data_IF_566676284131
#
_entry.id   IF_566676284131
#
_cell.length_a   1.000
_cell.length_b   1.000
_cell.length_c   1.000
_cell.angle_alpha   90.00
_cell.angle_beta   90.00
_cell.angle_gamma   90.00
#
_symmetry.space_group_name_H-M   'P 1'
#
loop_
_entity.id
_entity.type
_entity.pdbx_description
1 polymer ?
#
# COMPACT_ATOMS: atom_id res chain seq x y z
N UNK A 1 58.24 44.95 69.22
CA UNK A 1 58.48 43.56 70.29
C UNK A 1 58.36 42.44 68.99
N UNK A 2 58.94 41.09 68.96
CA UNK A 2 60.13 40.44 69.72
C UNK A 2 60.19 39.13 69.36
N UNK A 3 60.76 38.49 69.10
CA UNK A 3 61.13 36.96 68.92
C UNK A 3 60.32 36.09 67.94
N UNK A 4 60.99 35.64 67.13
CA UNK A 4 61.43 34.54 66.35
C UNK A 4 60.65 33.45 66.61
N UNK A 5 60.83 32.28 65.60
CA UNK A 5 60.86 30.55 65.12
C UNK A 5 60.10 29.96 66.17
N UNK A 6 59.27 29.14 65.60
CA UNK A 6 60.46 27.67 65.34
C UNK A 6 59.42 26.62 64.21
N UNK A 7 60.14 26.38 63.41
CA UNK A 7 59.89 24.78 62.47
C UNK A 7 57.98 24.08 62.13
N UNK A 8 58.13 23.65 61.57
CA UNK A 8 57.02 22.81 60.67
C UNK A 8 56.81 22.04 59.58
N UNK A 9 57.55 20.84 59.53
CA UNK A 9 57.97 20.12 58.08
C UNK A 9 56.25 19.57 57.79
N UNK A 10 55.94 19.67 56.51
CA UNK A 10 56.40 18.75 55.15
C UNK A 10 55.59 19.04 54.14
N UNK A 11 56.13 18.58 52.45
CA UNK A 11 56.02 17.87 51.60
C UNK A 11 54.26 18.32 51.11
N UNK A 12 54.81 18.18 49.18
CA UNK A 12 54.16 17.96 48.13
C UNK A 12 52.85 19.16 47.73
N UNK A 13 53.13 19.46 46.58
CA UNK A 13 53.65 18.75 45.14
C UNK A 13 53.17 19.53 44.48
N UNK A 14 54.22 19.79 42.98
CA UNK A 14 53.41 20.53 41.74
C UNK A 14 53.19 20.09 40.75
N UNK A 15 52.10 20.96 40.15
CA UNK A 15 51.58 20.45 38.76
C UNK A 15 52.29 20.79 38.20
N UNK A 16 52.22 20.15 36.92
CA UNK A 16 52.95 20.92 35.67
C UNK A 16 51.83 21.20 34.16
N UNK A 17 51.96 22.15 33.13
CA UNK A 17 51.58 22.30 32.47
C UNK A 17 51.99 21.53 31.22
N UNK A 18 51.24 20.89 30.50
CA UNK A 18 51.44 20.24 29.27
C UNK A 18 50.60 20.96 27.56
N UNK A 19 51.22 21.50 27.25
CA UNK A 19 50.29 21.67 26.26
C UNK A 19 49.87 20.46 25.10
N UNK A 20 48.99 20.06 24.47
CA UNK A 20 48.68 18.95 23.56
C UNK A 20 48.70 19.62 22.04
N UNK A 21 49.22 19.58 21.14
CA UNK A 21 48.90 20.11 19.48
C UNK A 21 47.79 19.70 18.67
N UNK A 22 47.22 20.33 17.64
CA UNK A 22 46.26 20.05 16.77
C UNK A 22 46.56 19.03 15.87
N UNK A 23 46.37 17.49 15.72
CA UNK A 23 46.32 16.47 14.68
C UNK A 23 45.29 16.72 13.68
N UNK A 24 45.24 16.85 12.77
CA UNK A 24 44.18 17.21 11.55
C UNK A 24 43.86 15.38 10.77
N UNK A 25 42.72 14.73 11.26
CA UNK A 25 42.94 13.57 10.93
C UNK A 25 42.07 13.35 9.11
N UNK A 26 42.93 12.95 8.34
CA UNK A 26 42.23 12.70 7.11
C UNK A 26 41.55 11.47 6.48
N UNK A 27 40.31 11.95 6.06
CA UNK A 27 39.16 10.99 5.46
C UNK A 27 39.43 10.30 4.59
N UNK A 28 39.51 8.90 4.65
CA UNK A 28 39.46 7.51 4.10
C UNK A 28 39.03 6.31 4.90
N UNK A 29 38.86 5.35 3.96
CA UNK A 29 38.32 5.28 2.76
C UNK A 29 36.91 4.33 2.77
N UNK A 30 36.03 4.83 2.14
CA UNK A 30 34.57 4.21 2.05
C UNK A 30 35.08 3.00 1.07
N UNK A 31 34.17 1.96 1.54
CA UNK A 31 34.80 0.71 0.94
C UNK A 31 33.79 0.56 -1.14
N UNK A 32 34.68 0.32 -1.99
CA UNK A 32 34.43 0.38 -3.30
C UNK A 32 33.39 -0.95 -3.47
N UNK A 33 31.88 -0.76 -4.22
CA UNK A 33 31.13 -1.44 -3.92
C UNK A 33 31.54 -2.95 -4.66
N UNK A 34 31.46 -3.89 -4.47
CA UNK A 34 31.88 -5.15 -4.90
C UNK A 34 30.89 -5.28 -6.15
N UNK A 35 31.18 -5.43 -6.96
CA UNK A 35 30.99 -6.05 -8.17
C UNK A 35 30.04 -7.45 -8.76
N UNK A 36 28.74 -7.14 -8.58
CA UNK A 36 27.73 -8.08 -8.85
C UNK A 36 26.89 -8.31 -9.94
N UNK A 37 26.99 -9.14 -11.08
CA UNK A 37 26.79 -9.23 -12.10
C UNK A 37 26.06 -10.24 -12.51
N UNK A 38 24.62 -10.35 -13.10
CA UNK A 38 23.68 -11.74 -13.36
C UNK A 38 24.27 -11.59 -15.04
N UNK A 39 24.64 -13.36 -15.28
CA UNK A 39 24.54 -13.39 -16.83
C UNK A 39 23.24 -13.96 -17.19
N UNK A 40 23.00 -13.77 -19.01
CA UNK A 40 21.38 -14.20 -19.54
C UNK A 40 20.83 -15.53 -18.65
N UNK A 41 20.25 -15.32 -17.62
CA UNK A 41 18.78 -16.45 -17.22
C UNK A 41 18.65 -17.07 -18.12
N UNK A 42 18.56 -18.65 -18.24
CA UNK A 42 17.56 -19.72 -19.39
C UNK A 42 16.94 -20.40 -18.49
N UNK A 43 16.05 -21.25 -19.09
CA UNK A 43 15.61 -22.14 -19.03
C UNK A 43 15.22 -23.05 -19.89
N UNK A 44 15.67 -24.88 -19.88
CA UNK A 44 15.52 -25.68 -20.36
C UNK A 44 14.54 -27.18 -20.53
N UNK A 45 13.98 -27.23 -21.33
CA UNK A 45 13.36 -26.63 -22.24
C UNK A 45 12.95 -25.18 -22.20
N UNK A 46 13.33 -24.36 -23.10
CA UNK A 46 12.35 -22.69 -23.39
C UNK A 46 11.48 -23.25 -23.64
N UNK A 47 10.77 -24.15 -24.46
CA UNK A 47 9.67 -24.39 -24.75
C UNK A 47 9.26 -25.91 -25.30
N UNK A 48 8.34 -26.68 -24.73
CA UNK A 48 8.02 -27.81 -24.89
C UNK A 48 6.63 -28.16 -25.51
N UNK A 49 6.75 -28.57 -26.18
CA UNK A 49 5.40 -29.64 -26.54
C UNK A 49 4.94 -31.67 -26.51
N UNK A 50 4.33 -32.23 -25.69
CA UNK A 50 4.00 -33.30 -25.96
C UNK A 50 3.81 -33.83 -24.12
N UNK A 51 4.11 -34.99 -23.82
CA UNK A 51 3.55 -35.00 -22.55
C UNK A 51 3.74 -34.65 -21.66
N UNK A 52 3.13 -34.86 -20.82
CA UNK A 52 3.56 -34.41 -19.28
C UNK A 52 3.23 -35.68 -18.08
N UNK A 53 3.89 -34.99 -16.91
CA UNK A 53 4.58 -33.95 -16.17
C UNK A 53 6.15 -34.20 -17.14
N UNK A 54 6.33 -32.87 -17.52
CA UNK A 54 7.87 -32.08 -17.91
C UNK A 54 8.47 -31.38 -16.99
N UNK A 55 9.75 -31.75 -16.41
CA UNK A 55 11.04 -30.82 -16.00
C UNK A 55 11.26 -29.92 -17.20
N UNK A 56 11.16 -28.82 -16.27
CA UNK A 56 11.69 -27.78 -16.99
C UNK A 56 13.24 -27.08 -15.67
N UNK A 57 14.46 -27.05 -16.55
CA UNK A 57 15.30 -26.20 -15.43
C UNK A 57 16.16 -25.30 -15.81
N UNK A 58 15.83 -24.57 -14.57
CA UNK A 58 16.19 -22.76 -15.01
C UNK A 58 17.87 -22.51 -14.34
N UNK A 59 18.25 -21.37 -15.26
CA UNK A 59 19.41 -21.50 -14.28
C UNK A 59 19.67 -19.83 -14.88
N UNK A 60 20.90 -19.40 -14.19
CA UNK A 60 21.54 -18.39 -14.53
C UNK A 60 23.43 -18.03 -13.60
N UNK A 61 23.95 -17.41 -14.37
CA UNK A 61 25.13 -17.23 -13.51
C UNK A 61 25.40 -15.88 -13.01
N UNK A 62 26.47 -15.80 -11.66
CA UNK A 62 26.39 -14.58 -10.97
C UNK A 62 27.90 -14.30 -11.04
N UNK A 63 28.55 -13.03 -11.54
CA UNK A 63 29.80 -12.82 -11.51
C UNK A 63 30.31 -12.04 -10.02
N UNK A 64 30.85 -12.51 -8.91
CA UNK A 64 31.20 -11.84 -7.93
C UNK A 64 32.32 -11.54 -7.63
N UNK A 65 32.95 -10.70 -6.51
CA UNK A 65 34.42 -10.62 -5.83
C UNK A 65 34.57 -11.58 -4.59
N UNK A 66 35.31 -12.91 -4.38
CA UNK A 66 35.72 -13.12 -3.92
C UNK A 66 36.74 -12.72 -2.51
N UNK A 67 36.59 -12.91 -1.25
CA UNK A 67 36.19 -14.26 -0.87
C UNK A 67 34.31 -13.03 -0.41
N UNK A 68 33.06 -14.25 -0.55
CA UNK A 68 31.54 -13.40 -0.48
C UNK A 68 31.07 -14.66 0.07
N UNK A 69 29.89 -14.14 1.09
CA UNK A 69 29.18 -15.46 0.99
C UNK A 69 27.61 -14.66 0.05
N UNK A 70 27.19 -15.95 -0.82
CA UNK A 70 25.94 -15.39 -1.61
C UNK A 70 24.88 -15.94 -0.92
N UNK A 71 24.20 -15.18 -0.32
CA UNK A 71 22.60 -15.94 0.26
C UNK A 71 21.46 -15.29 -0.88
N UNK A 72 20.95 -16.27 -1.44
CA UNK A 72 20.04 -16.44 -2.83
C UNK A 72 18.54 -17.01 -1.99
N UNK A 73 17.62 -17.07 -2.83
CA UNK A 73 16.44 -17.98 -3.29
C UNK A 73 16.54 -17.68 -4.76
N UNK A 74 15.11 -18.57 -5.99
CA UNK A 74 14.24 -18.26 -6.43
C UNK A 74 13.42 -18.08 -6.14
N UNK A 75 12.47 -17.31 -7.19
CA UNK A 75 11.37 -16.52 -7.31
C UNK A 75 11.00 -17.11 -8.40
N UNK A 76 9.26 -17.52 -8.64
CA UNK A 76 8.68 -18.12 -9.64
C UNK A 76 7.41 -17.00 -9.52
N UNK A 77 6.66 -17.51 -11.51
CA UNK A 77 6.04 -16.37 -12.04
C UNK A 77 4.24 -16.42 -11.23
N UNK A 78 4.36 -17.63 -10.29
CA UNK A 78 2.78 -18.01 -9.72
C UNK A 78 3.28 -17.33 -8.54
N UNK A 79 4.38 -16.47 -7.77
CA UNK A 79 4.33 -15.77 -6.29
C UNK A 79 5.11 -16.61 -5.52
N UNK A 80 5.50 -18.06 -6.07
CA UNK A 80 5.73 -19.27 -5.15
C UNK A 80 7.79 -19.01 -5.27
N UNK A 81 8.24 -19.90 -3.74
CA UNK A 81 9.55 -19.07 -3.87
C UNK A 81 10.26 -20.86 -3.33
N UNK A 82 11.67 -20.70 -3.54
CA UNK A 82 12.27 -21.61 -2.92
C UNK A 82 13.20 -21.04 -1.20
N UNK A 83 13.23 -22.62 -1.09
CA UNK A 83 13.77 -22.03 0.25
C UNK A 83 15.54 -21.55 -0.38
N UNK A 84 15.67 -20.48 1.22
CA UNK A 84 16.99 -19.71 0.82
C UNK A 84 17.84 -20.28 1.16
N UNK A 85 18.65 -20.38 0.05
CA UNK A 85 20.31 -21.15 -0.26
C UNK A 85 21.12 -20.32 0.11
N UNK A 86 22.35 -20.77 0.68
CA UNK A 86 23.81 -19.87 1.22
C UNK A 86 24.53 -20.99 0.63
N UNK A 87 25.80 -19.79 0.24
CA UNK A 87 27.01 -20.68 -0.40
C UNK A 87 28.44 -19.82 -0.50
N UNK A 88 29.38 -20.30 0.18
CA UNK A 88 30.42 -19.52 0.74
C UNK A 88 31.88 -19.46 -0.77
N UNK A 89 32.04 -18.41 -1.44
CA UNK A 89 32.83 -18.43 -2.40
C UNK A 89 34.19 -17.68 -2.00
N UNK A 90 35.33 -19.05 -1.94
CA UNK A 90 36.10 -19.05 -1.53
C UNK A 90 37.48 -18.21 -2.73
N UNK A 91 38.58 -18.08 -2.10
CA UNK A 91 39.58 -17.56 -2.43
C UNK A 91 39.54 -15.79 -2.67
N UNK A 92 40.59 -15.70 -3.94
CA UNK A 92 40.55 -14.09 -4.23
C UNK A 92 39.95 -14.05 -6.10
N UNK A 93 40.32 -12.82 -6.12
CA UNK A 93 39.66 -12.53 -7.37
C UNK A 93 37.98 -12.40 -7.58
N UNK A 94 37.81 -12.22 -9.19
CA UNK A 94 36.37 -12.25 -9.61
C UNK A 94 36.51 -14.03 -10.00
N UNK A 95 34.78 -14.67 -9.40
CA UNK A 95 34.59 -15.83 -9.53
C UNK A 95 33.16 -15.58 -10.49
N UNK A 96 32.52 -16.46 -11.44
CA UNK A 96 31.38 -17.12 -11.81
C UNK A 96 30.99 -18.17 -10.92
N UNK A 97 29.93 -17.88 -10.41
CA UNK A 97 28.83 -18.76 -10.31
C UNK A 97 27.70 -19.52 -10.88
N UNK A 98 27.65 -20.83 -11.03
CA UNK A 98 26.33 -21.49 -11.94
C UNK A 98 25.28 -21.83 -10.64
N UNK A 99 24.20 -20.79 -10.97
CA UNK A 99 22.76 -21.19 -9.78
C UNK A 99 22.05 -21.61 -10.75
N UNK A 100 21.28 -22.62 -10.03
CA UNK A 100 20.16 -23.50 -10.89
C UNK A 100 18.78 -24.22 -9.87
N UNK A 101 17.81 -24.22 -10.83
CA UNK A 101 16.37 -24.94 -9.52
C UNK A 101 15.68 -25.96 -10.88
N UNK A 102 15.04 -26.66 -10.70
CA UNK A 102 13.92 -27.44 -11.74
C UNK A 102 12.66 -27.51 -11.20
N UNK A 103 11.69 -27.22 -11.92
CA UNK A 103 10.03 -26.82 -12.10
C UNK A 103 9.45 -28.42 -12.61
N UNK A 104 8.83 -28.56 -12.06
CA UNK A 104 7.93 -29.73 -12.26
C UNK A 104 6.83 -29.54 -13.15
N UNK A 105 6.34 -29.28 -13.89
CA UNK A 105 4.95 -28.86 -14.94
C UNK A 105 4.24 -29.77 -15.23
N UNK A 106 2.76 -30.61 -14.58
CA UNK A 106 2.32 -31.07 -15.03
C UNK A 106 1.17 -30.67 -16.02
N UNK A 107 0.59 -29.79 -15.90
CA UNK A 107 -0.16 -29.40 -17.22
C UNK A 107 0.20 -27.79 -17.75
N UNK A 108 -1.01 -27.29 -19.04
CA UNK A 108 -0.09 -26.23 -19.81
C UNK A 108 0.20 -24.50 -18.94
N UNK A 109 1.22 -24.39 -19.31
CA UNK A 109 1.70 -23.70 -18.03
C UNK A 109 3.06 -22.99 -19.05
N UNK A 110 2.75 -21.71 -18.83
CA UNK A 110 3.48 -20.65 -19.24
C UNK A 110 4.18 -19.89 -18.02
N UNK A 111 5.48 -19.95 -17.43
CA UNK A 111 6.27 -19.26 -16.59
C UNK A 111 7.15 -18.27 -16.63
N UNK A 112 8.20 -18.20 -15.54
CA UNK A 112 9.46 -17.81 -15.36
C UNK A 112 9.82 -17.87 -13.90
N UNK A 113 11.28 -18.17 -13.80
CA UNK A 113 12.07 -17.72 -12.88
C UNK A 113 13.33 -17.12 -12.73
N UNK A 114 13.48 -16.27 -11.57
CA UNK A 114 14.55 -15.84 -11.18
C UNK A 114 15.12 -15.58 -9.91
N UNK A 115 16.64 -15.26 -9.75
CA UNK A 115 17.38 -15.57 -8.47
C UNK A 115 17.28 -14.27 -8.19
N UNK A 116 16.57 -14.50 -6.59
CA UNK A 116 17.21 -13.05 -5.88
C UNK A 116 17.95 -12.77 -4.74
N UNK A 117 18.94 -12.05 -4.63
CA UNK A 117 19.88 -12.49 -4.18
C UNK A 117 19.96 -11.26 -2.81
N UNK A 118 20.39 -11.59 -1.53
CA UNK A 118 20.31 -10.82 -0.29
C UNK A 118 21.86 -10.65 -0.20
N UNK A 119 22.32 -11.22 -0.31
CA UNK A 119 24.26 -10.60 0.26
C UNK A 119 25.19 -11.65 -0.91
N UNK A 120 26.20 -10.77 -1.36
CA UNK A 120 26.62 -9.09 -0.47
C UNK A 120 26.00 -8.27 -0.60
N UNK A 121 25.11 -7.90 -2.00
CA UNK A 121 24.10 -7.01 -2.30
C UNK A 121 23.18 -7.44 -2.62
N UNK A 122 21.93 -6.84 -2.65
CA UNK A 122 20.25 -7.07 -2.85
C UNK A 122 20.25 -6.78 -4.68
N UNK A 123 19.91 -7.83 -5.41
CA UNK A 123 19.92 -7.86 -7.04
C UNK A 123 18.89 -8.89 -7.34
N UNK A 124 18.08 -8.69 -8.37
CA UNK A 124 17.50 -10.15 -8.61
C UNK A 124 18.22 -10.21 -10.31
N UNK A 125 18.21 -11.55 -10.90
CA UNK A 125 18.66 -11.95 -12.33
C UNK A 125 17.22 -11.21 -13.32
N UNK A 126 18.04 -11.20 -14.42
CA UNK A 126 17.20 -11.33 -15.35
C UNK A 126 16.15 -12.68 -15.59
N UNK A 127 14.40 -12.60 -16.08
CA UNK A 127 13.65 -13.86 -15.97
C UNK A 127 13.98 -14.70 -16.93
N UNK A 128 14.06 -16.21 -16.51
CA UNK A 128 13.95 -17.93 -17.29
C UNK A 128 13.03 -17.90 -17.59
N UNK A 129 11.99 -17.53 -18.72
CA UNK A 129 10.68 -17.99 -19.31
C UNK A 129 10.72 -18.98 -19.99
N UNK A 130 9.70 -19.84 -19.42
CA UNK A 130 9.53 -21.16 -20.24
C UNK A 130 8.23 -21.29 -20.56
N UNK A 131 7.74 -22.00 -21.83
CA UNK A 131 6.42 -22.52 -21.72
C UNK A 131 6.02 -24.27 -22.28
N UNK A 132 5.55 -24.76 -21.73
CA UNK A 132 4.87 -26.14 -21.51
C UNK A 132 3.53 -26.11 -21.59
N UNK A 133 3.37 -26.90 -23.16
CA UNK A 133 2.10 -27.51 -23.35
C UNK A 133 2.06 -28.77 -23.55
N UNK A 134 1.32 -29.54 -23.17
CA UNK A 134 0.84 -30.59 -22.66
C UNK A 134 -0.25 -31.29 -23.67
N UNK A 135 -0.16 -32.39 -23.77
CA UNK A 135 -0.98 -33.15 -24.74
C UNK A 135 -2.03 -33.47 -24.37
N UNK A 136 -3.28 -33.37 -24.96
CA UNK A 136 -4.64 -33.65 -23.37
C UNK A 136 -4.61 -34.83 -22.75
N UNK A 137 -4.87 -35.15 -22.07
CA UNK A 137 -5.17 -36.41 -21.34
C UNK A 137 -6.61 -36.49 -20.33
N UNK A 138 -7.22 -35.43 -20.68
CA UNK A 138 -8.62 -35.41 -19.40
C UNK A 138 -8.86 -34.66 -18.36
N UNK A 139 -10.30 -34.12 -18.81
CA UNK A 139 -11.11 -33.70 -17.86
C UNK A 139 -10.62 -32.93 -16.22
N UNK A 140 -10.17 -31.80 -16.37
CA UNK A 140 -10.03 -31.04 -14.92
C UNK A 140 -11.51 -31.04 -13.72
N UNK A 141 -12.10 -32.01 -12.69
CA UNK A 141 -13.14 -31.66 -12.15
C UNK A 141 -11.91 -31.63 -10.37
N UNK A 142 -12.61 -30.23 -9.92
CA UNK A 142 -12.17 -30.53 -8.24
C UNK A 142 -11.11 -30.02 -7.56
N UNK A 143 -10.54 -29.26 -6.91
CA UNK A 143 -9.64 -28.18 -6.43
C UNK A 143 -8.93 -29.56 -5.58
N UNK A 144 -8.03 -29.43 -5.84
CA UNK A 144 -6.51 -30.28 -4.84
C UNK A 144 -5.65 -30.18 -4.00
N UNK A 145 -6.44 -28.98 -2.93
CA UNK A 145 -5.78 -28.13 -1.68
C UNK A 145 -6.23 -28.63 -0.64
N UNK A 146 -6.80 -29.78 -0.28
CA UNK A 146 -7.14 -30.05 1.19
C UNK A 146 -6.44 -30.82 2.18
N UNK A 147 -6.54 -30.90 3.34
CA UNK A 147 -6.34 -31.39 4.35
C UNK A 147 -4.49 -31.70 4.62
N UNK A 148 -4.63 -30.79 5.70
CA UNK A 148 -3.94 -30.99 7.12
C UNK A 148 -2.38 -31.30 6.99
N UNK A 149 -1.93 -30.40 8.15
CA UNK A 149 -2.07 -29.74 9.70
C UNK A 149 -0.63 -30.12 10.40
N UNK A 150 -0.74 -29.38 11.11
CA UNK A 150 0.14 -29.03 12.52
C UNK A 150 0.25 -28.20 13.54
N UNK A 151 0.14 -28.45 14.71
CA UNK A 151 -0.07 -26.99 16.17
C UNK A 151 0.85 -26.55 16.65
N UNK A 152 1.02 -25.82 17.37
CA UNK A 152 1.26 -25.17 18.50
C UNK A 152 2.14 -25.62 19.31
N UNK A 153 3.05 -25.37 20.23
CA UNK A 153 2.66 -24.68 21.56
C UNK A 153 3.86 -23.72 21.92
N UNK A 154 3.71 -22.44 22.80
CA UNK A 154 5.15 -21.80 23.49
C UNK A 154 5.33 -22.85 25.05
N UNK A 155 6.19 -22.15 25.61
CA UNK A 155 6.29 -20.66 26.82
C UNK A 155 7.42 -20.60 27.20
N UNK A 156 7.59 -19.43 27.32
CA UNK A 156 8.95 -18.78 28.24
C UNK A 156 10.21 -18.59 27.95
N UNK A 157 11.04 -17.59 28.85
CA UNK A 157 11.00 -17.43 29.98
C UNK A 157 11.96 -15.98 30.09
N UNK A 158 12.17 -15.03 31.42
CA UNK A 158 12.53 -13.87 31.60
C UNK A 158 14.18 -13.75 31.55
N UNK A 159 14.82 -13.05 31.51
CA UNK A 159 15.64 -12.00 32.68
C UNK A 159 15.48 -10.45 32.15
N UNK A 160 15.96 -9.54 33.15
CA UNK A 160 15.96 -8.14 33.74
C UNK A 160 17.09 -7.67 33.95
N UNK A 161 17.34 -6.43 34.05
CA UNK A 161 17.77 -5.08 33.85
C UNK A 161 17.89 -3.73 33.36
N UNK A 162 16.85 -3.49 34.22
CA UNK A 162 16.99 -1.70 34.97
C UNK A 162 18.20 -0.75 34.05
N UNK A 163 17.63 0.36 33.39
CA UNK A 163 17.95 1.45 33.85
C UNK A 163 19.32 2.43 33.71
N UNK A 164 19.70 3.76 33.49
CA UNK A 164 17.97 4.96 33.41
C UNK A 164 18.47 6.03 31.96
N UNK A 165 17.50 7.03 31.64
CA UNK A 165 17.83 8.15 31.07
C UNK A 165 18.24 9.14 31.42
N UNK A 166 19.23 9.98 31.05
CA UNK A 166 18.39 11.30 31.28
C UNK A 166 18.40 12.60 30.06
N UNK A 167 17.39 13.57 29.94
CA UNK A 167 17.25 14.88 29.10
C UNK A 167 17.34 15.02 27.78
N UNK A 168 16.13 15.44 27.48
CA UNK A 168 15.91 16.76 26.45
C UNK A 168 16.91 17.76 26.37
N UNK A 169 17.13 18.03 24.92
CA UNK A 169 17.74 18.99 24.99
C UNK A 169 17.05 19.29 23.29
N UNK A 170 16.68 20.95 23.38
CA UNK A 170 15.70 20.97 22.27
C UNK A 170 16.67 21.63 20.94
N UNK A 171 15.84 21.52 19.75
CA UNK A 171 16.53 22.18 18.67
C UNK A 171 15.27 21.99 17.36
N UNK A 172 14.75 22.85 16.76
CA UNK A 172 13.78 23.17 16.00
C UNK A 172 14.39 23.69 14.24
N UNK A 173 14.37 22.93 13.63
CA UNK A 173 14.17 23.29 12.32
C UNK A 173 13.04 23.72 11.71
N UNK A 174 13.25 25.52 11.45
CA UNK A 174 12.23 26.58 11.15
C UNK A 174 11.76 25.86 10.06
N UNK A 175 10.19 26.21 9.66
CA UNK A 175 9.53 25.53 8.31
C UNK A 175 9.81 26.72 7.43
N UNK A 176 10.01 26.44 6.15
CA UNK A 176 10.02 27.07 4.78
C UNK A 176 8.84 27.91 5.25
N UNK A 177 9.01 28.93 4.79
CA UNK A 177 8.15 29.98 3.82
C UNK A 177 7.62 29.64 3.13
N UNK A 178 6.10 29.98 2.68
CA UNK A 178 5.68 29.56 1.41
C UNK A 178 6.08 30.18 0.57
N UNK A 179 6.32 29.99 -0.68
CA UNK A 179 6.13 30.61 -2.00
C UNK A 179 5.68 31.62 -2.40
N UNK A 180 5.65 32.40 -3.24
CA UNK A 180 4.91 33.64 -3.42
C UNK A 180 4.25 33.10 -5.00
N UNK A 181 2.61 32.60 -4.33
CA UNK A 181 1.44 32.53 -5.39
C UNK A 181 1.63 33.30 -6.53
N UNK A 182 2.24 33.28 -7.66
CA UNK A 182 2.05 33.55 -8.84
C UNK A 182 0.64 32.85 -9.59
N UNK A 183 -0.24 33.35 -9.39
CA UNK A 183 -1.54 32.79 -10.46
C UNK A 183 -1.37 32.09 -12.07
N UNK A 184 -0.17 32.86 -12.82
CA UNK A 184 -0.24 32.71 -13.90
C UNK A 184 1.21 30.45 -14.13
N UNK A 185 1.20 30.34 -12.92
CA UNK A 185 1.87 29.02 -13.00
C UNK A 185 0.96 28.07 -12.72
N UNK A 186 -0.39 28.31 -12.42
CA UNK A 186 -1.35 27.46 -12.38
C UNK A 186 -2.87 27.41 -12.01
N UNK A 187 -3.56 27.07 -13.03
CA UNK A 187 -4.75 27.07 -13.82
C UNK A 187 -5.56 26.38 -12.85
N UNK A 188 -5.77 25.34 -12.18
CA UNK A 188 -7.10 24.56 -11.77
C UNK A 188 -7.21 24.66 -10.13
N UNK A 189 -8.47 25.40 -10.37
CA UNK A 189 -9.30 25.71 -9.18
C UNK A 189 -9.67 24.53 -8.00
N UNK A 190 -9.87 23.29 -8.96
CA UNK A 190 -9.96 22.56 -8.18
C UNK A 190 -9.95 20.96 -8.65
N UNK A 191 -8.56 20.25 -7.87
CA UNK A 191 -8.34 19.06 -8.59
C UNK A 191 -8.86 17.52 -7.99
N UNK A 192 -9.53 16.56 -8.48
CA UNK A 192 -9.10 15.49 -7.70
C UNK A 192 -8.62 14.52 -8.67
N UNK A 193 -7.99 13.37 -7.74
CA UNK A 193 -7.23 12.10 -8.43
C UNK A 193 -7.83 11.07 -8.05
N UNK A 194 -7.85 10.23 -8.99
CA UNK A 194 -8.20 8.64 -8.86
C UNK A 194 -7.74 7.86 -9.35
N UNK A 195 -7.23 6.31 -8.99
CA UNK A 195 -6.81 5.45 -9.27
C UNK A 195 -7.20 4.49 -9.76
N UNK A 196 -7.31 3.79 -11.27
CA UNK A 196 -7.85 2.42 -12.11
C UNK A 196 -6.69 1.95 -11.73
N UNK A 197 -7.10 0.49 -11.23
CA UNK A 197 -5.98 -0.54 -10.97
C UNK A 197 -6.93 -1.32 -12.64
N UNK A 198 -5.80 -1.94 -13.47
CA UNK A 198 -5.82 -2.30 -15.03
C UNK A 198 -5.85 -3.51 -14.92
N UNK A 199 -5.20 -3.93 -13.55
CA UNK A 199 -4.80 -5.79 -13.83
C UNK A 199 -5.77 -6.32 -12.71
N UNK A 200 -6.17 -7.85 -12.60
CA UNK A 200 -6.73 -8.77 -11.63
C UNK A 200 -5.72 -8.99 -10.61
N UNK A 201 -4.69 -8.94 -10.61
CA UNK A 201 -3.56 -9.39 -9.48
C UNK A 201 -3.40 -8.40 -8.66
N UNK A 202 -3.19 -8.86 -7.20
CA UNK A 202 -2.80 -8.10 -6.26
C UNK A 202 -1.79 -7.67 -6.42
N UNK A 203 -0.34 -8.35 -7.03
CA UNK A 203 0.83 -8.37 -6.91
C UNK A 203 1.55 -9.13 -7.54
N UNK A 204 2.27 -8.75 -9.17
CA UNK A 204 2.10 -7.19 -9.14
C UNK A 204 0.95 -6.64 -9.72
N UNK A 205 0.71 -5.15 -9.70
CA UNK A 205 -0.62 -4.46 -10.18
C UNK A 205 -0.05 -3.46 -11.23
N UNK A 206 -0.85 -2.92 -12.31
CA UNK A 206 -0.83 -2.26 -13.14
C UNK A 206 -1.85 -0.83 -13.32
N UNK A 207 -1.49 0.12 -12.87
CA UNK A 207 -2.34 1.39 -12.27
C UNK A 207 -2.15 2.28 -13.29
N UNK A 208 -3.74 3.24 -13.83
CA UNK A 208 -3.50 4.36 -14.22
C UNK A 208 -3.82 6.11 -13.16
N UNK A 209 -3.31 6.96 -13.16
CA UNK A 209 -3.84 7.70 -12.39
C UNK A 209 -4.18 8.36 -13.44
N UNK A 210 -6.10 9.01 -12.50
CA UNK A 210 -6.85 9.81 -13.68
C UNK A 210 -6.45 10.98 -12.81
N UNK A 211 -6.62 12.46 -13.81
CA UNK A 211 -6.49 13.86 -12.85
C UNK A 211 -7.56 14.37 -13.53
N UNK A 212 -8.77 14.73 -12.88
CA UNK A 212 -10.06 15.41 -12.99
C UNK A 212 -9.81 17.16 -12.83
N UNK A 213 -9.82 18.19 -13.65
CA UNK A 213 -9.24 19.35 -13.67
C UNK A 213 -10.23 20.41 -13.41
N UNK A 214 -11.22 21.10 -12.50
CA UNK A 214 -12.49 21.55 -12.41
C UNK A 214 -12.19 23.16 -12.43
N UNK A 215 -12.82 24.45 -12.71
CA UNK A 215 -12.39 25.69 -12.88
C UNK A 215 -11.43 26.03 -13.48
N UNK A 216 -10.82 25.50 -14.24
CA UNK A 216 -9.81 25.42 -15.37
C UNK A 216 -10.15 27.15 -15.99
N UNK A 217 -9.67 28.18 -16.18
CA UNK A 217 -9.56 29.26 -17.63
C UNK A 217 -9.56 29.05 -18.79
N UNK A 218 -10.87 29.71 -19.66
CA UNK A 218 -11.34 29.39 -20.79
C UNK A 218 -9.79 29.59 -21.84
N UNK A 219 -9.32 28.59 -23.03
CA UNK A 219 -8.77 28.45 -23.72
C UNK A 219 -7.41 27.25 -23.37
N UNK A 220 -6.75 27.32 -23.76
CA UNK A 220 -5.75 26.14 -23.89
C UNK A 220 -4.81 26.27 -22.82
N UNK A 221 -4.72 25.65 -21.63
CA UNK A 221 -4.08 25.64 -19.76
C UNK A 221 -3.29 24.42 -20.43
N UNK A 222 -2.54 25.07 -19.15
CA UNK A 222 -1.22 23.28 -18.83
C UNK A 222 -1.39 23.36 -17.28
N UNK A 223 -1.21 22.46 -17.28
CA UNK A 223 -1.43 21.59 -15.53
C UNK A 223 -0.30 21.08 -15.52
N UNK A 224 0.11 21.85 -13.97
CA UNK A 224 1.81 20.62 -13.49
C UNK A 224 0.97 20.15 -12.25
N UNK A 225 1.78 18.76 -12.49
CA UNK A 225 1.74 17.37 -11.12
C UNK A 225 2.78 17.04 -11.12
N UNK A 226 3.51 16.39 -9.82
CA UNK A 226 4.14 15.06 -9.49
C UNK A 226 4.10 14.51 -8.16
N UNK A 227 5.36 13.57 -7.88
CA UNK A 227 4.80 12.75 -6.92
C UNK A 227 5.39 13.32 -5.98
N UNK A 228 5.23 12.91 -4.96
CA UNK A 228 5.62 13.67 -3.55
C UNK A 228 6.95 13.39 -3.40
N UNK A 229 7.68 14.01 -2.88
CA UNK A 229 9.33 13.99 -2.74
C UNK A 229 9.92 14.17 -3.95
N UNK A 230 9.70 14.19 -4.95
CA UNK A 230 10.50 14.39 -6.37
C UNK A 230 10.07 16.11 -6.84
N UNK A 231 11.48 16.35 -7.15
CA UNK A 231 11.76 17.67 -7.49
C UNK A 231 11.01 18.20 -8.55
N UNK A 232 11.22 17.61 -9.48
CA UNK A 232 10.70 17.35 -10.84
C UNK A 232 8.76 17.58 -11.35
N UNK A 233 8.54 18.63 -11.22
CA UNK A 233 7.14 18.87 -11.89
C UNK A 233 6.45 18.69 -13.38
N UNK A 234 5.64 17.30 -13.93
CA UNK A 234 5.41 17.30 -14.99
C UNK A 234 4.33 17.72 -15.56
N UNK A 235 4.07 18.27 -16.42
CA UNK A 235 3.01 18.96 -17.25
C UNK A 235 1.84 18.26 -18.03
N UNK A 236 0.72 18.71 -18.17
CA UNK A 236 -0.11 17.94 -18.84
C UNK A 236 -1.12 19.28 -19.83
N UNK A 237 -0.71 18.80 -20.90
CA UNK A 237 -1.97 19.91 -21.93
C UNK A 237 -3.58 20.11 -21.72
N UNK A 238 -3.79 21.07 -21.36
CA UNK A 238 -5.41 21.04 -21.48
C UNK A 238 -6.22 21.59 -23.01
N UNK A 239 -6.97 21.16 -24.06
CA UNK A 239 -7.04 21.51 -25.22
C UNK A 239 -8.16 22.76 -24.95
N UNK A 240 -7.99 23.61 -25.82
CA UNK A 240 -8.85 24.90 -25.23
C UNK A 240 -10.05 24.88 -25.90
N UNK A 241 -10.74 23.79 -26.01
CA UNK A 241 -12.21 23.33 -26.12
C UNK A 241 -12.56 22.34 -25.08
N UNK A 242 -11.63 22.74 -23.73
CA UNK A 242 -12.26 21.43 -22.37
C UNK A 242 -13.82 22.02 -21.67
N UNK A 243 -14.01 21.03 -21.59
CA UNK A 243 -15.58 21.21 -20.62
C UNK A 243 -14.99 21.67 -19.15
N UNK A 244 -16.06 21.58 -18.88
CA UNK A 244 -16.35 22.58 -16.86
C UNK A 244 -15.42 21.70 -16.58
N UNK A 245 -15.15 20.37 -16.40
CA UNK A 245 -13.79 19.62 -16.09
C UNK A 245 -13.22 18.77 -17.10
N UNK A 246 -11.97 19.27 -17.16
CA UNK A 246 -11.19 18.75 -17.70
C UNK A 246 -10.56 16.93 -17.33
N UNK A 247 -10.41 15.99 -18.09
CA UNK A 247 -9.96 14.71 -17.35
C UNK A 247 -9.23 14.01 -18.47
N UNK A 248 -7.84 13.67 -17.78
CA UNK A 248 -7.31 12.71 -18.36
C UNK A 248 -6.31 11.61 -17.50
N UNK A 249 -5.69 11.08 -17.94
CA UNK A 249 -4.34 10.21 -17.21
C UNK A 249 -3.17 10.67 -17.45
N UNK A 250 -2.82 10.63 -16.18
CA UNK A 250 -1.37 11.65 -15.87
C UNK A 250 -0.39 10.77 -16.24
N UNK A 251 -0.66 9.64 -15.21
CA UNK A 251 0.75 8.67 -15.98
C UNK A 251 -0.33 6.96 -15.86
N UNK A 252 0.81 5.84 -16.11
CA UNK A 252 0.81 4.36 -15.75
C UNK A 252 1.34 4.04 -15.19
N UNK A 253 1.45 3.34 -14.07
CA UNK A 253 2.09 2.28 -13.25
C UNK A 253 2.61 1.38 -13.26
N UNK A 254 3.44 0.37 -13.60
CA UNK A 254 3.70 -0.89 -13.30
C UNK A 254 3.87 -0.62 -11.62
N UNK A 255 3.62 -1.66 -10.94
CA UNK A 255 4.29 -1.67 -9.31
C UNK A 255 4.15 -2.97 -9.19
N UNK A 256 5.07 -3.38 -8.80
CA UNK A 256 5.31 -4.88 -7.89
C UNK A 256 6.92 -4.85 -7.37
N UNK A 257 6.46 -6.26 -6.89
CA UNK A 257 7.91 -6.80 -5.21
C UNK A 257 9.13 -5.82 -5.79
N UNK A 258 9.26 -5.14 -6.34
CA UNK A 258 10.63 -4.73 -6.60
C UNK A 258 10.89 -3.14 -6.51
N UNK A 259 9.36 -2.36 -6.95
CA UNK A 259 9.23 -1.12 -6.56
C UNK A 259 9.57 -0.76 -4.92
N UNK A 260 10.12 0.22 -4.74
CA UNK A 260 11.40 0.54 -3.46
C UNK A 260 9.98 1.62 -2.51
N UNK A 261 9.05 2.23 -3.08
CA UNK A 261 8.21 2.99 -2.21
C UNK A 261 7.23 2.29 -2.07
N UNK A 262 6.49 2.30 -0.94
CA UNK A 262 5.65 1.85 -0.44
C UNK A 262 3.74 2.22 -0.61
N UNK A 263 4.01 3.56 -0.69
CA UNK A 263 2.77 4.43 -1.27
C UNK A 263 3.09 5.56 -2.30
N UNK A 264 2.71 5.82 -3.42
CA UNK A 264 2.50 6.61 -4.51
C UNK A 264 1.88 7.64 -3.72
N UNK A 265 2.19 8.79 -3.42
CA UNK A 265 1.87 10.23 -3.10
C UNK A 265 1.64 11.68 -4.33
N UNK A 266 0.62 12.07 -4.72
CA UNK A 266 0.19 12.49 -5.71
C UNK A 266 0.13 14.29 -5.94
N UNK A 267 1.16 15.01 -5.74
CA UNK A 267 0.63 16.33 -5.80
C UNK A 267 0.13 17.28 -6.79
N UNK A 268 -1.62 17.94 -6.94
CA UNK A 268 -1.20 18.76 -7.86
C UNK A 268 -1.29 19.82 -6.94
N UNK A 269 -0.52 21.16 -7.84
CA UNK A 269 -1.04 22.51 -7.26
C UNK A 269 -2.10 23.23 -7.54
N UNK A 270 -2.28 23.73 -6.21
CA UNK A 270 -3.86 24.16 -7.01
C UNK A 270 -3.81 26.24 -6.75
N UNK A 271 -3.96 27.35 -6.50
CA UNK A 271 -3.79 28.68 -6.91
C UNK A 271 -4.06 29.32 -5.59
N UNK A 272 -4.34 28.21 -4.48
CA UNK A 272 -4.42 28.72 -2.77
C UNK A 272 -3.37 28.10 -2.45
N UNK A 273 -2.53 27.68 -2.71
CA UNK A 273 -1.51 27.10 -1.98
C UNK A 273 -2.12 25.45 -1.45
N UNK A 274 -3.25 24.94 -1.77
CA UNK A 274 -3.59 23.77 -1.43
C UNK A 274 -3.14 22.51 -2.77
N UNK A 275 -3.02 21.36 -1.67
CA UNK A 275 -2.43 20.30 -2.83
C UNK A 275 -3.86 19.61 -2.45
N UNK A 276 -3.86 18.80 -3.61
CA UNK A 276 -4.85 17.41 -3.98
C UNK A 276 -3.82 16.23 -3.41
N UNK A 277 -4.09 15.39 -2.68
CA UNK A 277 -2.66 14.64 -2.06
C UNK A 277 -3.70 13.43 -1.65
N UNK A 278 -3.67 12.49 -3.10
CA UNK A 278 -4.54 10.74 -2.76
C UNK A 278 -2.84 9.79 -2.65
N UNK A 279 -2.76 9.42 -1.02
CA UNK A 279 -1.82 8.65 -0.76
C UNK A 279 -2.23 7.11 -0.79
N UNK A 280 -1.99 6.27 -2.04
CA UNK A 280 -2.22 5.06 -2.45
C UNK A 280 -1.29 4.34 -1.87
N UNK A 281 -1.45 3.17 -0.55
CA UNK A 281 -0.64 2.50 -0.28
C UNK A 281 -0.87 1.20 -0.98
N UNK A 282 -0.19 0.46 -1.31
CA UNK A 282 -0.34 -1.20 -1.74
C UNK A 282 0.36 -1.78 -1.67
N UNK A 283 -0.41 -3.46 -0.92
CA UNK A 283 -0.01 -4.77 0.30
C UNK A 283 0.93 -5.50 -0.60
N UNK A 284 2.00 -5.60 -1.44
CA UNK A 284 3.15 -6.07 -2.31
C UNK A 284 4.28 -5.94 -0.74
N UNK A 285 3.64 -5.01 0.26
CA UNK A 285 4.36 -4.94 1.44
C UNK A 285 3.45 -4.33 2.57
N UNK A 286 3.66 -4.49 3.85
CA UNK A 286 3.22 -3.50 4.46
C UNK A 286 3.59 -2.05 4.60
N UNK A 287 2.68 -1.06 5.20
CA UNK A 287 3.69 0.03 4.90
C UNK A 287 4.85 0.83 6.08
N UNK A 288 5.45 1.59 5.45
CA UNK A 288 6.56 2.40 6.34
C UNK A 288 5.74 2.83 7.18
N UNK A 289 5.45 2.24 8.49
CA UNK A 289 5.58 2.08 10.39
C UNK A 289 5.47 3.62 10.38
N UNK A 290 4.88 4.49 11.20
CA UNK A 290 5.08 5.96 11.39
C UNK A 290 5.06 6.90 9.97
N UNK A 291 4.51 6.03 8.72
CA UNK A 291 4.14 7.86 8.08
C UNK A 291 2.58 8.71 8.01
N UNK A 292 3.28 9.77 8.10
CA UNK A 292 2.24 10.61 9.07
C UNK A 292 1.10 10.72 7.37
N UNK A 293 -0.08 10.36 7.11
CA UNK A 293 -1.26 10.81 6.31
C UNK A 293 -1.76 11.94 6.48
N UNK A 294 -2.19 12.01 8.00
CA UNK A 294 -2.76 13.77 8.08
C UNK A 294 -3.31 13.60 9.88
N UNK A 295 -4.46 14.12 9.98
CA UNK A 295 -4.79 14.67 11.64
C UNK A 295 -6.21 14.03 11.95
N UNK A 296 -6.90 13.68 12.79
CA UNK A 296 -7.80 13.45 13.62
C UNK A 296 -8.09 14.02 14.52
N UNK A 297 -9.02 14.71 14.49
CA UNK A 297 -9.44 16.08 15.19
C UNK A 297 -10.20 15.80 17.05
N UNK A 298 -10.70 14.26 17.15
CA UNK A 298 -11.20 13.67 18.34
C UNK A 298 -11.82 12.39 17.86
N UNK A 299 -11.61 12.24 18.76
CA UNK A 299 -11.57 10.16 18.34
C UNK A 299 -12.67 9.40 17.68
N UNK A 300 -12.11 8.77 16.24
CA UNK A 300 -13.67 8.28 15.99
C UNK A 300 -13.68 6.76 16.11
N UNK A 301 -14.70 6.22 17.18
CA UNK A 301 -14.27 4.89 17.23
C UNK A 301 -15.35 3.79 16.43
N UNK A 302 -14.91 2.83 16.55
CA UNK A 302 -15.00 1.33 15.94
C UNK A 302 -15.91 1.30 16.74
N UNK A 303 -17.66 0.77 16.70
CA UNK A 303 -18.60 0.83 16.97
C UNK A 303 -18.96 -1.34 16.90
N UNK A 304 -19.50 -2.22 17.77
CA UNK A 304 -20.19 -3.13 17.40
C UNK A 304 -21.12 -3.19 16.21
N UNK A 305 -21.43 -2.07 15.85
CA UNK A 305 -22.13 -2.19 14.49
C UNK A 305 -21.52 -1.00 13.01
N UNK A 306 -20.01 -0.82 13.44
CA UNK A 306 -18.87 -0.61 12.86
C UNK A 306 -19.51 1.07 13.31
N UNK A 307 -20.22 1.82 13.17
CA UNK A 307 -20.45 3.31 13.77
C UNK A 307 -19.28 4.23 12.94
N UNK A 308 -18.39 5.54 13.16
CA UNK A 308 -18.05 6.74 12.69
C UNK A 308 -16.79 5.83 12.03
N UNK A 309 -16.23 4.84 12.17
CA UNK A 309 -15.06 4.53 11.46
C UNK A 309 -15.65 3.48 10.40
N UNK A 310 -16.31 2.77 10.41
CA UNK A 310 -16.95 2.16 9.11
C UNK A 310 -17.84 3.46 8.01
N UNK A 311 -18.40 4.00 8.34
CA UNK A 311 -19.05 5.19 7.76
C UNK A 311 -17.74 5.81 6.98
N UNK A 312 -16.38 6.53 7.84
CA UNK A 312 -15.36 6.95 6.91
C UNK A 312 -14.92 6.20 6.22
N UNK A 313 -14.82 4.87 5.97
CA UNK A 313 -14.08 4.04 5.08
C UNK A 313 -15.57 3.70 3.89
N UNK A 314 -16.72 3.90 4.36
CA UNK A 314 -17.70 3.87 3.10
C UNK A 314 -17.18 5.02 2.07
N UNK A 315 -17.22 6.10 3.01
CA UNK A 315 -17.46 7.69 2.23
C UNK A 315 -16.21 7.34 1.59
N UNK A 316 -14.78 7.21 2.06
CA UNK A 316 -13.58 6.71 1.21
C UNK A 316 -14.02 5.73 0.04
N UNK A 317 -13.97 4.53 0.56
CA UNK A 317 -14.40 3.47 -0.79
C UNK A 317 -14.89 4.29 -1.45
N UNK A 318 -16.48 5.37 -1.46
CA UNK A 318 -16.99 6.07 -2.70
C UNK A 318 -16.41 6.83 -3.21
N UNK A 319 -15.90 7.87 -2.56
CA UNK A 319 -15.18 9.19 -3.41
C UNK A 319 -13.63 8.74 -3.94
N UNK A 320 -13.02 7.81 -3.93
CA UNK A 320 -12.02 6.65 -4.40
C UNK A 320 -12.55 5.74 -6.21
N UNK A 321 -13.50 5.67 -5.93
CA UNK A 321 -13.75 4.70 -6.82
C UNK A 321 -14.98 6.04 -8.21
N UNK A 322 -16.05 6.79 -7.72
CA UNK A 322 -17.02 7.79 -7.56
C UNK A 322 -16.62 8.54 -9.23
N UNK A 323 -15.25 8.59 -9.70
CA UNK A 323 -15.54 9.86 -11.04
C UNK A 323 -14.83 8.99 -12.11
N UNK A 324 -14.32 7.30 -11.59
CA UNK A 324 -14.54 6.56 -13.11
C UNK A 324 -15.49 5.31 -12.88
N UNK A 325 -16.34 5.10 -12.05
CA UNK A 325 -17.28 4.16 -12.64
C UNK A 325 -18.62 5.26 -12.61
N UNK A 326 -18.55 6.01 -11.70
CA UNK A 326 -20.10 6.61 -11.36
C UNK A 326 -20.79 6.53 -10.20
N UNK A 327 -20.20 5.63 -9.30
CA UNK A 327 -20.52 4.89 -7.80
C UNK A 327 -21.37 6.13 -7.00
N UNK A 328 -22.54 5.70 -6.92
CA UNK A 328 -23.84 6.37 -6.13
C UNK A 328 -23.87 6.10 -4.71
N UNK A 329 -23.45 5.03 -4.35
CA UNK A 329 -23.09 4.73 -2.57
C UNK A 329 -22.16 3.44 -2.38
N UNK A 330 -21.35 3.71 -1.32
CA UNK A 330 -20.75 3.01 -1.14
C UNK A 330 -21.22 1.37 -0.04
N UNK A 331 -21.14 0.28 0.10
CA UNK A 331 -21.52 -0.52 1.42
C UNK A 331 -20.23 -0.67 1.82
N UNK A 332 -20.01 -0.99 3.71
CA UNK A 332 -18.78 -1.94 4.00
C UNK A 332 -19.80 -2.97 4.90
N UNK A 333 -18.85 -4.14 5.69
CA UNK A 333 -19.12 -4.67 6.66
C UNK A 333 -18.02 -4.04 7.53
N UNK A 334 -18.46 -3.91 8.77
CA UNK A 334 -17.33 -3.79 9.84
C UNK A 334 -16.33 -5.32 9.89
N UNK A 335 -16.63 -6.37 9.57
CA UNK A 335 -15.74 -7.69 9.57
C UNK A 335 -14.44 -7.51 9.74
N UNK A 336 -13.61 -6.68 8.64
CA UNK A 336 -12.62 -6.78 8.52
C UNK A 336 -11.82 -5.45 9.42
N UNK A 337 -12.45 -4.61 10.18
CA UNK A 337 -12.25 -3.72 10.92
C UNK A 337 -11.95 -4.51 12.48
N UNK A 338 -10.65 -3.61 12.81
CA UNK A 338 -9.82 -4.03 14.02
C UNK A 338 -9.81 -2.74 15.36
N UNK A 339 -9.57 -1.41 15.15
CA UNK A 339 -9.44 -0.72 16.15
C UNK A 339 -10.33 0.80 15.10
N UNK A 340 -9.96 1.81 15.72
CA UNK A 340 -10.46 3.32 15.85
C UNK A 340 -9.34 3.96 15.66
N UNK A 341 -9.89 5.55 15.22
CA UNK A 341 -8.67 6.35 15.33
C UNK A 341 -8.94 7.17 16.60
N UNK A 342 -7.51 7.54 17.35
CA UNK A 342 -6.87 8.43 18.77
C UNK A 342 -7.04 9.83 18.11
N UNK A 343 -7.22 10.95 18.84
CA UNK A 343 -7.30 11.98 18.24
C UNK A 343 -6.08 12.91 18.22
N UNK A 344 -5.78 12.90 16.86
CA UNK A 344 -4.22 13.09 16.87
C UNK A 344 -3.69 13.27 15.41
N UNK A 345 -2.42 13.38 15.49
CA UNK A 345 -1.63 13.11 13.89
C UNK A 345 -2.00 11.36 13.29
N UNK A 346 -2.36 11.18 12.79
CA UNK A 346 -3.37 10.10 12.04
C UNK A 346 -1.88 9.05 11.03
N UNK A 347 -1.53 8.15 11.36
CA UNK A 347 -0.25 7.30 10.81
C UNK A 347 -0.76 6.16 9.54
N UNK A 348 0.30 6.00 8.81
CA UNK A 348 -0.03 4.64 7.98
C UNK A 348 -0.11 3.22 8.80
N UNK A 349 0.37 3.26 10.43
CA UNK A 349 0.36 2.32 11.19
C UNK A 349 -1.38 2.11 11.62
N UNK A 350 -2.07 2.97 11.77
CA UNK A 350 -3.21 3.07 12.34
C UNK A 350 -4.36 3.24 11.32
N UNK A 351 -4.24 3.64 10.33
CA UNK A 351 -4.90 3.15 8.88
C UNK A 351 -5.01 1.69 8.92
N UNK A 352 -3.95 0.73 8.39
CA UNK A 352 -3.32 -0.86 8.82
C UNK A 352 -3.88 -0.91 10.20
N UNK A 353 -3.83 -0.93 11.04
CA UNK A 353 -4.47 -1.04 12.13
C UNK A 353 -6.23 -1.33 12.17
N UNK A 354 -6.86 -0.39 11.79
CA UNK A 354 -7.99 -0.34 11.22
C UNK A 354 -8.60 -1.06 10.04
N UNK A 355 -8.20 -1.52 9.25
CA UNK A 355 -8.26 -2.75 7.88
C UNK A 355 -6.99 -2.68 7.41
N UNK A 356 -6.44 -3.97 7.41
CA UNK A 356 -4.99 -4.36 7.00
C UNK A 356 -5.19 -5.54 5.66
N UNK A 357 -6.06 -5.67 4.60
CA UNK A 357 -6.70 -6.94 3.93
C UNK A 357 -6.84 -5.77 2.71
N UNK A 358 -6.35 -5.33 2.27
CA UNK A 358 -6.50 -4.28 0.98
C UNK A 358 -6.91 -4.70 0.12
N UNK A 359 -8.59 -4.81 0.33
CA UNK A 359 -9.85 -5.50 -0.94
C UNK A 359 -10.07 -4.76 -2.03
N UNK A 360 -9.74 -4.98 -3.35
CA UNK A 360 -10.18 -4.27 -4.21
C UNK A 360 -11.55 -4.09 -4.10
N UNK A 361 -11.97 -2.39 -4.43
CA UNK A 361 -13.53 -2.04 -4.57
C UNK A 361 -13.72 -2.40 -6.05
N UNK A 362 -14.76 -2.67 -6.34
CA UNK A 362 -15.60 -3.39 -7.53
C UNK A 362 -16.69 -2.70 -7.32
N UNK A 363 -17.77 -2.12 -8.35
CA UNK A 363 -18.66 -1.37 -8.48
C UNK A 363 -19.77 -2.26 -9.40
N UNK A 364 -20.91 -2.01 -8.90
CA UNK A 364 -21.99 -3.38 -9.72
C UNK A 364 -23.18 -2.26 -9.66
N UNK A 365 -24.18 -2.60 -10.83
CA UNK A 365 -25.39 -1.60 -10.99
C UNK A 365 -26.41 -2.98 -10.15
N UNK A 366 -27.25 -2.55 -9.35
CA UNK A 366 -27.90 -3.07 -8.06
C UNK A 366 -29.76 -2.23 -8.38
N UNK A 367 -30.21 -3.37 -8.14
CA UNK A 367 -32.23 -2.60 -7.91
C UNK A 367 -32.30 -2.52 -6.62
N UNK A 368 -33.02 -1.18 -6.46
CA UNK A 368 -33.38 -1.35 -5.03
C UNK A 368 -33.86 -2.33 -4.43
N UNK A 369 -34.78 -3.12 -5.43
CA UNK A 369 -34.67 -4.79 -4.73
C UNK A 369 -34.27 -5.66 -4.48
N UNK A 370 -32.81 -5.50 -5.05
CA UNK A 370 -31.79 -6.68 -4.48
C UNK A 370 -31.35 -5.43 -3.43
N UNK A 371 -30.81 -4.33 -3.43
CA UNK A 371 -30.52 -3.77 -2.17
C UNK A 371 -30.87 -3.96 -0.93
N UNK A 372 -32.06 -4.15 -0.94
CA UNK A 372 -32.93 -4.57 0.23
C UNK A 372 -32.61 -4.99 0.75
N UNK A 373 -32.46 -6.09 0.11
CA UNK A 373 -32.00 -8.27 0.27
C UNK A 373 -30.60 -7.92 0.67
N UNK A 374 -29.50 -6.94 0.29
CA UNK A 374 -27.82 -7.53 0.41
C UNK A 374 -27.71 -6.43 2.00
N UNK A 375 -28.50 -5.43 1.95
CA UNK A 375 -28.47 -4.60 3.79
C UNK A 375 -28.66 -5.67 4.46
N UNK A 376 -29.37 -7.01 4.46
CA UNK A 376 -29.65 -7.46 5.69
C UNK A 376 -29.03 -8.67 5.87
N UNK A 377 -28.54 -9.10 6.61
CA UNK A 377 -27.45 -9.92 7.22
C UNK A 377 -27.31 -11.46 7.40
N UNK A 378 -26.85 -12.46 7.04
CA UNK A 378 -27.20 -13.76 7.14
C UNK A 378 -27.08 -14.47 8.47
N UNK A 379 -26.26 -13.95 9.54
CA UNK A 379 -25.68 -13.90 10.36
C UNK A 379 -25.62 -12.36 11.20
N UNK A 380 -27.11 -12.46 12.55
CA UNK A 380 -27.09 -11.23 13.10
C UNK A 380 -25.85 -10.82 14.14
N UNK A 381 -24.53 -11.58 14.18
CA UNK A 381 -23.29 -11.23 14.75
C UNK A 381 -22.58 -10.22 13.61
N UNK A 382 -23.04 -10.00 12.38
CA UNK A 382 -22.10 -9.57 11.62
C UNK A 382 -22.62 -8.31 11.51
N UNK A 383 -23.56 -7.47 12.38
CA UNK A 383 -23.96 -6.38 12.48
C UNK A 383 -24.80 -5.67 11.14
N UNK A 384 -24.65 -4.81 11.29
CA UNK A 384 -24.90 -3.85 9.88
C UNK A 384 -23.86 -3.71 8.64
N UNK A 385 -24.79 -3.57 7.37
CA UNK A 385 -23.59 -2.47 6.52
C UNK A 385 -23.98 -1.72 6.93
N UNK A 386 -22.62 -0.64 7.13
CA UNK A 386 -22.59 0.55 7.13
C UNK A 386 -22.48 1.62 5.20
N UNK A 387 -23.55 2.25 5.17
CA UNK A 387 -23.54 2.90 3.93
C UNK A 387 -22.64 4.09 3.78
N UNK A 388 -22.09 4.73 2.72
CA UNK A 388 -21.69 5.84 2.70
C UNK A 388 -22.47 7.14 2.74
N UNK A 389 -22.75 8.45 3.29
CA UNK A 389 -23.39 9.18 3.33
C UNK A 389 -24.05 9.89 1.86
N UNK A 390 -24.02 9.41 1.13
CA UNK A 390 -25.43 9.38 0.08
C UNK A 390 -26.46 8.31 -0.20
N UNK A 391 -26.46 7.24 1.19
CA UNK A 391 -27.73 5.97 1.68
C UNK A 391 -27.89 6.30 2.71
N UNK A 392 -29.21 6.32 3.41
CA UNK A 392 -29.52 5.63 4.46
C UNK A 392 -30.72 4.58 4.40
N UNK A 393 -31.00 3.72 5.65
CA UNK A 393 -31.53 2.93 5.91
C UNK A 393 -32.28 2.41 6.98
N UNK A 394 -33.72 1.71 7.20
CA UNK A 394 -33.78 1.21 8.36
C UNK A 394 -34.28 -0.08 8.18
N UNK A 395 -33.46 -0.66 9.39
CA UNK A 395 -33.84 -2.10 9.38
C UNK A 395 -34.54 -2.49 10.30
N UNK A 396 -35.66 -2.80 10.32
CA UNK A 396 -36.88 -3.43 11.63
C UNK A 396 -37.13 -4.85 11.00
N UNK A 397 -37.42 -5.67 12.15
CA UNK A 397 -37.13 -7.31 12.30
C UNK A 397 -36.79 -8.15 11.35
N UNK A 398 -35.64 -7.58 10.66
CA UNK A 398 -34.90 -8.34 9.83
C UNK A 398 -34.99 -7.79 7.86
N UNK A 399 -36.05 -6.90 7.56
CA UNK A 399 -36.62 -6.33 6.59
C UNK A 399 -35.78 -4.65 6.51
N UNK A 400 -35.56 -4.24 5.09
CA UNK A 400 -35.88 -3.09 5.00
C UNK A 400 -37.02 -2.02 4.51
N UNK A 401 -36.93 -1.03 5.20
CA UNK A 401 -38.48 -1.01 5.50
C UNK A 401 -38.86 0.70 4.87
N UNK A 402 -37.41 1.38 5.35
CA UNK A 402 -37.14 2.57 4.67
C UNK A 402 -35.96 2.13 3.76
N UNK A 403 -35.83 2.97 2.58
CA UNK A 403 -34.25 3.41 1.92
C UNK A 403 -34.08 4.55 1.10
N UNK A 404 -33.03 5.26 1.15
CA UNK A 404 -33.09 6.65 0.54
C UNK A 404 -31.45 6.63 -0.41
N UNK A 405 -31.54 7.27 -1.18
CA UNK A 405 -30.23 7.50 -1.98
C UNK A 405 -30.64 9.48 -2.18
N UNK A 406 -29.38 10.06 -1.50
CA UNK A 406 -29.60 11.65 -1.22
C UNK A 406 -30.55 12.13 -1.02
N UNK A 407 -31.20 11.73 -0.09
CA UNK A 407 -32.58 11.84 0.50
C UNK A 407 -33.60 11.31 0.29
N UNK A 408 -33.49 11.15 -1.44
CA UNK A 408 -34.67 10.46 -2.09
C UNK A 408 -35.35 8.92 -1.75
N UNK A 409 -36.04 8.76 -1.46
CA UNK A 409 -36.59 7.35 -1.36
C UNK A 409 -36.03 6.90 -2.82
N UNK A 410 -36.03 5.33 -2.54
CA UNK A 410 -35.29 3.87 -3.37
C UNK A 410 -36.56 3.11 -3.84
N UNK A 411 -37.01 3.26 -4.99
CA UNK A 411 -38.05 2.48 -6.23
C UNK A 411 -37.44 1.04 -6.30
N UNK A 412 -38.55 0.10 -6.00
CA UNK A 412 -37.72 -1.18 -5.97
C UNK A 412 -36.99 -1.60 -7.79
N UNK A 413 -37.35 -1.06 -8.44
CA UNK A 413 -37.17 -0.50 -9.82
C UNK A 413 -35.82 0.11 -10.35
N UNK A 414 -35.35 0.93 -9.25
CA UNK A 414 -34.14 2.21 -9.48
C UNK A 414 -33.08 0.90 -9.66
N UNK A 415 -31.97 1.34 -10.25
CA UNK A 415 -30.68 0.95 -10.82
C UNK A 415 -29.76 1.85 -9.94
N UNK A 416 -29.06 1.48 -9.11
CA UNK A 416 -28.36 2.34 -8.43
C UNK A 416 -26.30 1.34 -8.48
N UNK A 417 -25.41 2.21 -9.05
CA UNK A 417 -24.37 1.73 -8.65
C UNK A 417 -23.65 2.15 -7.61
N UNK A 418 -23.73 0.69 -7.00
CA UNK A 418 -22.97 0.19 -5.63
C UNK A 418 -21.96 -0.04 -5.62
N UNK A 419 -20.97 0.81 -4.82
CA UNK A 419 -19.25 0.37 -4.29
C UNK A 419 -19.50 -0.51 -3.44
N UNK A 420 -18.57 -1.72 -3.61
CA UNK A 420 -18.31 -2.26 -2.33
C UNK A 420 -16.54 -3.60 -2.83
N UNK A 421 -15.85 -3.63 -1.49
CA UNK A 421 -15.20 -4.91 -1.43
C UNK A 421 -15.56 -6.08 -2.51
N UNK A 422 -14.65 -6.38 -3.15
CA UNK A 422 -15.15 -7.86 -3.83
C UNK A 422 -15.41 -9.18 -3.00
N UNK A 423 -15.08 -9.23 -1.72
CA UNK A 423 -15.23 -9.93 -0.62
C UNK A 423 -16.62 -10.20 -0.40
N UNK A 424 -17.08 -8.99 -0.12
CA UNK A 424 -18.29 -8.64 0.49
C UNK A 424 -19.44 -8.62 -0.36
N UNK A 425 -19.40 -8.51 -1.77
CA UNK A 425 -20.49 -8.91 -2.93
C UNK A 425 -20.01 -10.33 -3.11
N UNK A 426 -19.15 -10.76 -2.96
CA UNK A 426 -19.35 -12.39 -3.44
C UNK A 426 -19.86 -13.31 -2.13
N UNK A 427 -20.14 -12.35 -1.17
CA UNK A 427 -21.70 -13.31 -0.10
C UNK A 427 -20.55 -13.57 1.07
N UNK A 428 -19.45 -13.18 1.29
CA UNK A 428 -18.74 -13.33 2.39
C UNK A 428 -19.25 -12.12 3.60
N UNK A 429 -18.19 -11.94 4.93
CA UNK A 429 -18.22 -10.85 5.66
C UNK A 429 -19.50 -10.63 6.39
N UNK A 430 -20.72 -11.86 6.49
CA UNK A 430 -21.57 -12.58 7.27
C UNK A 430 -23.07 -11.97 6.47
N UNK A 431 -23.07 -11.11 4.91
CA UNK A 431 -23.77 -10.65 4.38
C UNK A 431 -24.26 -11.60 3.16
N UNK A 432 -25.27 -11.67 2.64
CA UNK A 432 -26.27 -12.66 1.01
C UNK A 432 -25.02 -12.29 0.42
N UNK A 433 -24.72 -13.00 -0.89
CA UNK A 433 -24.10 -12.71 -1.95
C UNK A 433 -25.16 -11.89 -3.12
N UNK A 434 -24.23 -11.08 -4.27
CA UNK A 434 -24.85 -10.09 -4.72
C UNK A 434 -25.45 -10.50 -5.79
N UNK A 435 -26.40 -11.86 -6.19
CA UNK A 435 -26.36 -12.45 -6.99
C UNK A 435 -27.48 -11.78 -8.59
N UNK A 436 -27.14 -11.91 -9.72
CA UNK A 436 -27.78 -11.23 -10.70
C UNK A 436 -27.22 -10.01 -11.10
N UNK A 437 -26.66 -8.92 -10.23
CA UNK A 437 -26.33 -7.88 -10.05
C UNK A 437 -25.15 -7.64 -11.24
N UNK A 438 -24.86 -6.66 -12.34
CA UNK A 438 -24.02 -6.49 -13.35
C UNK A 438 -23.02 -5.27 -12.97
N UNK A 439 -21.90 -6.19 -12.82
CA UNK A 439 -20.50 -5.27 -13.00
C UNK A 439 -20.58 -4.37 -14.17
N UNK A 440 -20.01 -3.09 -13.22
CA UNK A 440 -19.64 -1.65 -13.92
C UNK A 440 -18.01 -1.37 -13.94
N UNK A 441 -17.47 -2.04 -12.77
CA UNK A 441 -16.17 -1.39 -12.72
C UNK A 441 -15.58 -3.07 -12.10
N UNK A 442 -14.32 -3.27 -12.34
CA UNK A 442 -13.73 -3.91 -11.04
C UNK A 442 -12.23 -2.93 -11.07
N UNK A 443 -12.01 -2.12 -11.32
CA UNK A 443 -10.88 -1.49 -11.29
C UNK A 443 -10.97 -0.09 -10.25
N UNK A 444 -11.12 -0.35 -9.32
CA UNK A 444 -10.87 1.17 -8.10
C UNK A 444 -9.98 0.18 -7.01
N UNK A 445 -9.19 1.20 -6.54
CA UNK A 445 -8.16 0.47 -5.82
C UNK A 445 -8.95 0.03 -4.85
N UNK A 446 -7.90 -0.32 -3.94
CA UNK A 446 -8.33 -1.34 -2.34
C UNK A 446 -8.60 -0.37 -1.38
N UNK A 447 -9.51 -0.85 -0.73
CA UNK A 447 -10.39 0.06 0.70
C UNK A 447 -8.66 0.30 1.72
N UNK A 448 -8.16 -0.41 2.02
CA UNK A 448 -6.77 0.27 2.60
C UNK A 448 -6.40 1.23 2.00
N UNK A 449 -5.83 1.49 0.88
CA UNK A 449 -5.52 2.65 0.06
C UNK A 449 -6.45 4.05 0.10
N UNK A 450 -7.37 3.52 -0.04
CA UNK A 450 -8.62 4.57 -0.32
C UNK A 450 -9.17 5.21 1.09
N UNK A 451 -8.95 4.27 1.95
CA UNK A 451 -9.26 5.09 3.42
C UNK A 451 -8.07 6.20 3.75
N UNK A 452 -6.75 5.98 3.47
CA UNK A 452 -5.49 6.36 3.16
C UNK A 452 -5.72 7.88 2.40
N UNK A 453 -6.07 7.60 1.40
CA UNK A 453 -6.32 9.17 0.87
C UNK A 453 -7.34 9.99 1.02
N UNK A 454 -8.30 9.59 1.70
CA UNK A 454 -9.69 10.18 2.07
C UNK A 454 -9.11 11.14 3.31
N UNK A 455 -8.29 10.23 4.55
CA UNK A 455 -7.48 10.98 5.45
C UNK A 455 -6.76 12.18 5.00
N UNK A 456 -5.71 12.39 4.01
CA UNK A 456 -5.14 12.96 3.52
C UNK A 456 -5.53 13.94 3.02
N UNK A 457 -7.23 13.70 1.84
CA UNK A 457 -7.77 15.12 1.37
C UNK A 457 -8.54 16.00 2.47
N UNK A 458 -8.71 15.46 3.34
CA UNK A 458 -9.80 15.70 4.38
C UNK A 458 -9.47 15.76 5.34
N UNK A 459 -8.23 15.80 5.83
CA UNK A 459 -7.24 16.16 7.11
C UNK A 459 -7.75 17.86 7.12
N UNK A 460 -7.77 18.21 8.42
CA UNK A 460 -7.97 17.25 9.66
C UNK A 460 -9.54 16.62 9.87
N UNK A 461 -9.19 15.47 9.75
CA UNK A 461 -10.66 14.50 9.61
C UNK A 461 -11.58 14.74 11.00
N UNK A 462 -12.53 14.21 10.96
CA UNK A 462 -14.07 14.21 11.86
C UNK A 462 -14.46 13.73 12.12
N UNK A 463 -14.89 12.69 13.48
CA UNK A 463 -16.06 11.47 12.96
C UNK A 463 -17.44 11.94 12.16
N UNK A 464 -17.63 11.32 11.51
CA UNK A 464 -19.45 10.95 10.96
C UNK A 464 -19.97 11.39 11.43
N UNK A 465 -21.72 11.81 11.20
CA UNK A 465 -22.08 11.76 12.38
C UNK A 465 -22.80 11.02 12.44
N UNK A 466 -22.73 9.91 12.31
CA UNK A 466 -24.11 9.12 12.18
C UNK A 466 -24.99 9.02 11.43
N UNK A 467 -26.45 8.30 11.73
CA UNK A 467 -27.76 8.11 11.35
C UNK A 467 -27.91 7.88 9.97
N UNK A 468 -26.95 6.92 9.45
CA UNK A 468 -27.41 6.39 8.04
C UNK A 468 -27.98 5.11 8.07
N UNK A 469 -27.99 4.21 9.41
CA UNK A 469 -28.48 2.52 9.60
C UNK A 469 -29.56 3.51 11.17
N UNK A 470 -30.79 2.89 10.90
CA UNK A 470 -31.47 2.93 11.95
C UNK A 470 -32.22 1.14 11.57
N UNK A 471 -31.81 1.03 13.27
CA UNK A 471 -32.39 -0.73 13.56
C UNK A 471 -33.35 -0.47 14.44
N UNK A 472 -34.93 -1.39 14.15
CA UNK A 472 -35.96 -1.43 14.97
C UNK A 472 -36.17 -2.85 15.26
#
# INVERSE_FOLDING_TARGET
MRLSTIVGRRIGGLAAVIALAVGALAPGAQAAPRPVVFGKASALPKTHTGECPRTVTLSTTVKIKAPATLKYTWIFSDGDQSKVKTYRVGGKGLKTIALSTSVKVTDDTRGWGAVRLFSPVRKTSGKASFAVTCAEGGKSTGDAWDTVGGSVVEIGARDNRTTPSPKQADDKPASPKPAEDNPAQNPVQKARIAFERTTASKCPLTFKVHGYFEGLPAGAQTVQYRFAGTQAWKTVDVPADHGAVFSTVLETFEWGWETEENSVQIEVNQPNGLTSNIIYYFECRPPISGTNIGVAAEDIALTSSGGPVAELVADAMLEAVQSVSGAQTALVSKYGMHEGLEAGPVTSSDVWGIQSAGLAIDVWEVTGAQLKKILVPNDSKAGVLTPSASLSYTLAGGVVTDLKLNGAPVSDTQVIKVAANYILAGGWQGFPRWDGVKSVSRSGPDDTGALASYIANHSPIRAPKGERVTVR
#
